data_IF_747953038584
#
_entry.id   IF_747953038584
#
_cell.length_a   1.000
_cell.length_b   1.000
_cell.length_c   1.000
_cell.angle_alpha   90.00
_cell.angle_beta   90.00
_cell.angle_gamma   90.00
#
_symmetry.space_group_name_H-M   'P 1'
#
loop_
_entity.id
_entity.type
_entity.pdbx_description
1 polymer ?
#
# COMPACT_ATOMS: atom_id res chain seq x y z
N UNK A 1 -39.62 35.52 -18.66
CA UNK A 1 -38.98 35.57 -19.31
C UNK A 1 -37.74 34.32 -19.45
N UNK A 2 -37.98 33.45 -19.88
CA UNK A 2 -37.67 32.61 -20.97
C UNK A 2 -35.99 32.01 -20.98
N UNK A 3 -35.70 31.00 -21.64
CA UNK A 3 -36.10 29.81 -21.97
C UNK A 3 -34.91 28.86 -22.00
N UNK A 4 -35.38 27.90 -22.48
CA UNK A 4 -34.32 26.68 -22.45
C UNK A 4 -33.04 26.58 -23.56
N UNK A 5 -32.06 25.53 -23.54
CA UNK A 5 -31.37 25.33 -24.69
C UNK A 5 -31.36 23.51 -23.83
N UNK A 6 -31.66 22.65 -25.04
CA UNK A 6 -31.52 21.42 -25.00
C UNK A 6 -31.59 21.33 -26.05
N UNK A 7 -29.97 20.70 -26.33
CA UNK A 7 -30.22 19.96 -27.66
C UNK A 7 -29.32 18.48 -27.14
N UNK A 8 -30.29 17.51 -28.00
CA UNK A 8 -29.95 16.01 -28.18
C UNK A 8 -29.50 15.55 -29.77
N UNK A 9 -28.56 14.69 -29.83
CA UNK A 9 -28.21 14.03 -31.35
C UNK A 9 -27.27 12.77 -30.62
N UNK A 10 -27.63 11.52 -30.66
CA UNK A 10 -28.35 10.66 -30.98
C UNK A 10 -27.48 9.88 -32.65
N UNK A 11 -27.04 8.59 -32.11
CA UNK A 11 -26.70 7.78 -32.93
C UNK A 11 -26.99 6.59 -32.21
N UNK A 12 -27.92 5.89 -33.01
CA UNK A 12 -28.46 4.32 -33.22
C UNK A 12 -27.56 3.20 -33.72
N UNK A 13 -27.53 2.19 -33.57
CA UNK A 13 -27.01 1.24 -33.86
C UNK A 13 -26.77 -0.09 -33.45
N UNK A 14 -28.73 -0.88 -33.59
CA UNK A 14 -28.51 -1.69 -33.27
C UNK A 14 -28.03 -2.88 -34.47
N UNK A 15 -27.50 -4.40 -34.25
CA UNK A 15 -27.47 -5.19 -34.64
C UNK A 15 -27.63 -6.23 -34.01
N UNK A 16 -28.54 -7.24 -34.54
CA UNK A 16 -28.79 -8.57 -34.36
C UNK A 16 -28.73 -9.42 -35.05
N UNK A 17 -28.28 -10.32 -34.67
CA UNK A 17 -27.99 -12.08 -35.14
C UNK A 17 -28.12 -12.96 -34.05
N UNK A 18 -28.78 -14.01 -33.63
CA UNK A 18 -29.19 -15.06 -33.01
C UNK A 18 -28.24 -16.44 -33.19
N UNK A 19 -28.28 -17.01 -31.87
CA UNK A 19 -26.88 -17.91 -32.16
C UNK A 19 -28.05 -19.28 -30.90
N UNK A 20 -29.50 -19.49 -31.23
CA UNK A 20 -29.39 -20.55 -30.46
C UNK A 20 -29.39 -21.64 -30.46
N UNK A 21 -28.73 -22.35 -29.05
CA UNK A 21 -28.13 -23.63 -29.07
C UNK A 21 -28.09 -23.81 -27.55
N UNK A 22 -29.34 -25.17 -27.40
CA UNK A 22 -28.98 -25.48 -26.18
C UNK A 22 -28.54 -27.05 -26.39
N UNK A 23 -27.77 -27.38 -25.25
CA UNK A 23 -27.89 -28.70 -25.27
C UNK A 23 -27.27 -29.28 -23.45
N UNK A 24 -28.38 -29.74 -23.11
CA UNK A 24 -27.76 -30.33 -21.33
C UNK A 24 -26.84 -31.58 -21.29
N UNK A 25 -25.99 -31.87 -20.93
CA UNK A 25 -25.56 -32.51 -19.91
C UNK A 25 -24.79 -32.11 -18.39
N UNK A 26 -25.12 -32.00 -17.18
CA UNK A 26 -24.90 -32.65 -16.16
C UNK A 26 -23.49 -33.52 -15.65
N UNK A 27 -23.34 -33.23 -14.44
CA UNK A 27 -22.75 -34.16 -13.30
C UNK A 27 -21.02 -33.49 -13.32
N UNK A 28 -20.79 -32.81 -12.13
CA UNK A 28 -20.53 -33.09 -10.65
C UNK A 28 -19.29 -34.07 -10.93
N UNK A 29 -18.58 -33.39 -9.39
CA UNK A 29 -17.53 -33.87 -8.74
C UNK A 29 -16.11 -33.55 -9.63
N UNK A 30 -14.82 -32.97 -9.26
CA UNK A 30 -14.08 -33.50 -8.20
C UNK A 30 -13.96 -31.91 -7.37
N UNK A 31 -14.02 -31.97 -5.96
CA UNK A 31 -13.48 -31.03 -4.99
C UNK A 31 -12.15 -31.36 -4.38
N UNK A 32 -11.32 -31.09 -4.82
CA UNK A 32 -9.67 -31.94 -3.89
C UNK A 32 -8.90 -31.67 -4.89
N UNK A 33 -7.87 -30.46 -4.80
CA UNK A 33 -7.03 -30.71 -3.78
C UNK A 33 -6.80 -28.89 -3.87
N UNK A 34 -6.70 -28.11 -2.25
CA UNK A 34 -5.66 -27.19 -2.24
C UNK A 34 -4.27 -28.16 -1.47
N UNK A 35 -3.42 -28.36 -1.67
CA UNK A 35 -2.35 -28.92 -1.13
C UNK A 35 -1.27 -27.55 -0.89
N UNK A 36 -1.61 -26.97 0.25
CA UNK A 36 -0.19 -26.32 1.17
C UNK A 36 1.29 -26.83 0.81
N UNK A 37 2.08 -25.67 -0.24
CA UNK A 37 3.10 -25.94 0.22
C UNK A 37 4.09 -24.26 0.85
N UNK A 38 4.11 -24.35 1.92
CA UNK A 38 4.84 -23.62 2.68
C UNK A 38 5.62 -24.29 2.78
N UNK A 39 7.09 -23.73 2.08
CA UNK A 39 8.28 -23.90 2.56
C UNK A 39 8.74 -23.33 3.52
N UNK A 40 8.78 -23.15 4.48
CA UNK A 40 9.94 -22.72 5.79
C UNK A 40 11.48 -23.09 4.88
N UNK A 41 12.52 -22.00 5.13
CA UNK A 41 13.72 -21.69 5.49
C UNK A 41 13.75 -21.63 6.93
N UNK A 42 14.11 -22.61 7.93
CA UNK A 42 15.25 -22.42 9.24
C UNK A 42 15.75 -21.35 9.32
N UNK A 43 15.33 -21.78 10.79
CA UNK A 43 15.74 -20.76 12.21
C UNK A 43 17.16 -20.09 11.45
N UNK A 44 17.21 -18.47 11.89
CA UNK A 44 18.46 -17.84 13.04
C UNK A 44 18.12 -17.73 14.24
N UNK A 45 19.09 -17.92 15.08
CA UNK A 45 19.02 -17.82 16.53
C UNK A 45 18.86 -16.14 17.27
N UNK A 46 17.92 -15.74 17.96
CA UNK A 46 18.21 -14.98 18.82
C UNK A 46 18.18 -13.42 19.24
N UNK A 47 16.33 -13.03 18.70
CA UNK A 47 16.10 -11.78 19.25
C UNK A 47 14.70 -12.53 20.19
N UNK A 48 14.55 -11.77 21.30
CA UNK A 48 13.41 -12.47 21.98
C UNK A 48 12.17 -11.87 21.47
N UNK A 49 11.34 -12.81 21.06
CA UNK A 49 10.21 -12.84 20.70
C UNK A 49 9.44 -12.31 21.78
N UNK A 50 9.31 -11.33 22.26
CA UNK A 50 8.15 -10.86 23.07
C UNK A 50 6.68 -11.00 22.02
N UNK A 51 6.16 -11.85 21.60
CA UNK A 51 5.09 -12.21 21.12
C UNK A 51 3.64 -11.27 21.60
N UNK A 52 4.15 -9.78 21.18
CA UNK A 52 3.43 -8.77 21.39
C UNK A 52 1.70 -9.24 20.26
N UNK A 53 1.35 -9.29 20.78
CA UNK A 53 -0.34 -9.85 20.64
C UNK A 53 -0.76 -8.40 19.09
N UNK A 54 -0.75 -8.96 18.33
CA UNK A 54 -1.20 -8.72 16.44
C UNK A 54 -2.91 -7.21 17.14
N UNK A 55 -3.58 -7.75 18.07
CA UNK A 55 -4.61 -7.06 18.32
C UNK A 55 -4.14 -5.87 19.07
N UNK A 56 -3.15 -5.76 20.30
CA UNK A 56 -2.43 -4.54 20.67
C UNK A 56 -1.84 -3.57 19.96
N UNK A 57 -1.10 -4.12 18.93
CA UNK A 57 -0.55 -3.29 18.14
C UNK A 57 -1.37 -2.63 16.93
N UNK A 58 -2.80 -3.15 16.63
CA UNK A 58 -3.75 -2.43 15.90
C UNK A 58 -4.13 -1.30 16.93
N UNK A 59 -4.83 -1.89 18.26
CA UNK A 59 -5.76 -1.01 18.69
C UNK A 59 -4.24 0.58 19.17
N UNK A 60 -3.22 0.33 19.59
CA UNK A 60 -2.76 1.14 19.58
C UNK A 60 -2.43 2.50 18.30
N UNK A 61 -2.00 1.55 17.26
CA UNK A 61 -2.44 2.60 16.32
C UNK A 61 -3.23 3.27 16.07
N UNK A 62 -4.52 2.96 15.80
CA UNK A 62 -5.82 3.64 15.98
C UNK A 62 -5.63 4.46 17.03
N UNK A 63 -5.13 4.25 18.29
CA UNK A 63 -5.33 5.06 19.32
C UNK A 63 -4.01 6.69 18.61
N UNK A 64 -2.92 6.40 18.50
CA UNK A 64 -2.19 7.38 18.25
C UNK A 64 -2.46 8.25 16.58
N UNK A 65 -3.57 8.08 15.89
CA UNK A 65 -4.22 8.04 14.58
C UNK A 65 -5.47 9.14 15.23
N UNK A 66 -5.75 8.66 16.13
CA UNK A 66 -7.08 9.62 16.61
C UNK A 66 -6.48 10.81 17.62
N UNK A 67 -5.45 10.91 18.21
CA UNK A 67 -4.41 11.83 18.90
C UNK A 67 -4.08 12.57 17.86
N UNK A 68 -3.64 12.53 16.93
CA UNK A 68 -3.22 13.48 15.45
C UNK A 68 -4.09 13.70 15.27
N UNK A 69 -5.44 13.58 14.81
CA UNK A 69 -6.71 14.26 14.51
C UNK A 69 -6.78 15.00 15.60
N UNK A 70 -7.08 14.70 16.94
CA UNK A 70 -7.38 15.64 17.70
C UNK A 70 -6.39 17.21 18.15
N UNK A 71 -4.84 16.67 17.65
CA UNK A 71 -3.80 17.66 17.33
C UNK A 71 -4.17 17.98 16.30
N UNK A 72 -4.96 18.37 15.28
CA UNK A 72 -4.96 19.07 13.97
C UNK A 72 -4.09 18.25 13.00
N UNK A 73 -3.76 17.07 13.05
CA UNK A 73 -2.61 17.10 12.08
C UNK A 73 -2.98 15.93 11.54
N UNK A 74 -3.17 16.36 9.99
CA UNK A 74 -3.61 14.82 8.98
C UNK A 74 -2.36 13.78 9.01
N UNK A 75 -3.04 12.33 9.43
CA UNK A 75 -1.72 11.66 8.90
C UNK A 75 -1.54 10.92 8.10
N UNK A 76 -2.87 11.35 6.85
CA UNK A 76 -2.41 10.90 5.38
C UNK A 76 -2.39 12.12 4.97
N UNK A 77 -1.41 12.56 4.85
CA UNK A 77 -1.02 14.25 4.34
C UNK A 77 -0.26 13.93 2.51
N UNK A 78 -0.89 14.23 1.36
CA UNK A 78 -0.05 14.49 0.24
C UNK A 78 0.47 15.58 -0.08
N UNK A 79 0.80 16.76 1.11
CA UNK A 79 1.99 17.52 0.57
C UNK A 79 2.94 17.07 0.81
N UNK A 80 3.53 16.15 1.28
CA UNK A 80 5.02 15.86 0.76
C UNK A 80 5.60 15.58 -0.26
N UNK A 81 6.44 16.01 -0.60
CA UNK A 81 7.29 15.95 -2.40
C UNK A 81 8.60 15.29 -2.02
N UNK A 82 8.81 14.01 -2.07
CA UNK A 82 10.75 13.87 -2.00
C UNK A 82 11.07 14.82 -3.91
N UNK A 83 12.47 15.20 -3.28
CA UNK A 83 13.14 15.80 -4.82
C UNK A 83 13.79 14.92 -5.09
N UNK A 84 14.64 13.71 -4.15
CA UNK A 84 15.30 12.63 -4.32
C UNK A 84 14.72 11.31 -3.91
N UNK A 85 15.54 10.59 -4.70
CA UNK A 85 15.21 9.29 -4.59
C UNK A 85 16.70 8.46 -3.82
N UNK A 86 16.21 7.50 -2.72
CA UNK A 86 17.47 6.45 -2.41
C UNK A 86 18.51 5.70 -2.86
N UNK A 87 17.79 5.25 -3.80
CA UNK A 87 17.90 4.40 -5.64
C UNK A 87 19.46 5.22 -5.78
N UNK A 88 19.51 6.75 -6.12
CA UNK A 88 20.05 7.56 -6.67
C UNK A 88 21.26 8.30 -6.24
N UNK A 89 21.13 8.09 -4.04
CA UNK A 89 22.09 8.49 -3.18
C UNK A 89 22.82 7.33 -3.27
N UNK A 90 22.43 6.10 -3.57
CA UNK A 90 23.44 4.95 -3.25
C UNK A 90 24.43 4.43 -4.38
N UNK A 91 23.95 5.55 -5.71
CA UNK A 91 25.39 5.44 -6.52
C UNK A 91 26.37 7.04 -6.51
N UNK A 92 25.80 7.78 -5.73
CA UNK A 92 27.07 9.30 -5.31
C UNK A 92 27.97 7.93 -4.37
N UNK A 93 29.28 8.25 -5.05
CA UNK A 93 30.92 7.63 -3.98
C UNK A 93 30.85 8.59 -3.00
N UNK A 94 30.93 7.53 -1.77
CA UNK A 94 31.11 8.56 -0.27
C UNK A 94 32.15 9.53 -0.34
N UNK A 95 32.89 10.01 -1.36
CA UNK A 95 34.02 11.15 -0.56
C UNK A 95 33.55 12.06 -1.72
N UNK A 96 31.55 11.79 -2.34
CA UNK A 96 31.31 13.13 -3.14
C UNK A 96 29.78 13.64 -2.21
N UNK A 97 29.89 13.01 -1.10
CA UNK A 97 28.87 13.56 -0.09
C UNK A 97 29.74 14.97 0.47
N UNK A 98 29.19 16.72 -0.09
CA UNK A 98 29.39 17.22 1.19
C UNK A 98 27.85 17.15 2.34
N UNK A 99 29.33 18.03 3.30
CA UNK A 99 28.61 17.96 4.34
C UNK A 99 27.04 18.69 4.64
N UNK A 100 27.09 19.96 3.67
CA UNK A 100 26.23 21.31 3.10
C UNK A 100 24.91 20.75 2.69
N UNK A 101 25.00 19.21 1.85
CA UNK A 101 24.06 19.27 0.88
C UNK A 101 22.57 18.51 1.76
N UNK A 102 21.51 18.98 0.98
CA UNK A 102 20.45 18.70 1.94
C UNK A 102 19.46 18.14 0.98
N UNK A 103 19.26 17.17 1.37
CA UNK A 103 18.65 15.77 0.69
C UNK A 103 16.93 16.02 1.15
N UNK A 104 15.86 15.15 0.72
CA UNK A 104 14.64 15.10 0.85
C UNK A 104 14.39 13.80 0.44
N UNK A 105 13.84 13.01 1.00
CA UNK A 105 13.55 11.64 0.83
C UNK A 105 11.95 11.04 1.68
N UNK A 106 11.22 10.50 0.98
CA UNK A 106 10.04 9.43 1.36
C UNK A 106 10.52 8.16 1.18
N UNK A 107 9.76 7.76 2.34
CA UNK A 107 9.87 5.87 2.43
C UNK A 107 9.01 5.10 3.32
N UNK A 108 9.06 3.72 3.97
CA UNK A 108 8.75 3.55 4.81
C UNK A 108 9.62 3.26 6.01
N UNK A 109 9.72 3.29 7.82
CA UNK A 109 10.09 3.17 8.47
C UNK A 109 10.56 1.65 8.44
N UNK A 110 11.59 1.12 8.74
CA UNK A 110 11.44 -0.88 8.63
C UNK A 110 12.10 -0.69 10.05
N UNK A 111 13.05 0.12 10.44
CA UNK A 111 13.68 -0.43 12.11
C UNK A 111 14.06 1.16 12.78
N UNK A 112 14.34 1.09 14.13
CA UNK A 112 14.10 2.48 14.80
C UNK A 112 14.71 1.60 15.76
N UNK A 113 16.11 2.26 16.32
CA UNK A 113 16.94 2.29 17.19
C UNK A 113 17.01 3.71 18.33
N UNK A 114 16.42 3.80 19.81
CA UNK A 114 16.49 4.69 20.20
C UNK A 114 18.22 5.09 21.16
N UNK A 115 18.48 5.88 21.09
CA UNK A 115 20.04 6.44 22.01
C UNK A 115 19.51 7.35 23.23
N UNK A 116 18.41 7.39 24.07
CA UNK A 116 18.11 9.05 24.63
C UNK A 116 17.94 10.22 23.94
N UNK A 117 19.37 10.94 24.04
CA UNK A 117 18.56 12.45 22.98
C UNK A 117 18.79 11.92 21.08
N UNK A 118 19.13 10.56 21.09
CA UNK A 118 19.15 10.56 19.65
C UNK A 118 18.65 9.20 19.09
N UNK A 119 18.03 9.21 17.76
CA UNK A 119 17.76 8.08 17.05
C UNK A 119 18.21 7.25 16.04
N UNK A 120 18.38 6.28 15.16
CA UNK A 120 18.79 5.82 14.23
C UNK A 120 17.62 4.97 13.57
N UNK A 121 17.33 5.54 12.32
CA UNK A 121 15.75 5.09 11.77
C UNK A 121 16.56 4.20 10.75
#
# INVERSE_FOLDING_TARGET
MAAKKKSNSGKAGQSSDSGVGKKDAQSSRTREQLETSQSTPASAPAGADVAVDSSDLYENRVRKLRALQEEGRNPYSQSYHPEHQVADLLKVPADKYAPETIYSLGGRLRSRRLMGKAAFL
#
